data_IF_885633091100
#
_entry.id   IF_885633091100
#
_cell.length_a   1.000
_cell.length_b   1.000
_cell.length_c   1.000
_cell.angle_alpha   90.00
_cell.angle_beta   90.00
_cell.angle_gamma   90.00
#
_symmetry.space_group_name_H-M   'P 1'
#
loop_
_entity.id
_entity.type
_entity.pdbx_description
1 polymer ?
2 polymer ?
3 water ?
#
# COMPACT_ATOMS: atom_id res chain seq x y z
N UNK A 1 -3.47 -15.47 0.84
CA UNK A 1 -4.07 -14.10 0.93
C UNK A 1 -3.52 -13.15 -0.10
N UNK A 2 -2.22 -12.86 0.00
CA UNK A 2 -1.58 -12.10 -1.04
C UNK A 2 -0.51 -12.98 -1.64
N UNK A 3 -0.14 -12.68 -2.88
CA UNK A 3 1.02 -13.35 -3.37
C UNK A 3 2.24 -12.92 -2.55
N UNK A 4 3.24 -13.76 -2.49
CA UNK A 4 4.52 -13.34 -1.86
C UNK A 4 5.62 -13.29 -2.94
N UNK A 5 6.61 -12.47 -2.69
CA UNK A 5 7.65 -12.30 -3.67
C UNK A 5 8.98 -12.17 -2.98
N UNK A 6 9.94 -12.88 -3.54
CA UNK A 6 11.32 -12.92 -2.99
C UNK A 6 12.12 -11.69 -3.43
N UNK A 7 12.71 -10.94 -2.48
CA UNK A 7 13.63 -9.86 -2.84
C UNK A 7 14.91 -10.42 -3.38
N UNK A 8 15.19 -9.98 -4.62
CA UNK A 8 16.48 -10.37 -5.29
C UNK A 8 17.71 -9.44 -5.03
N UNK A 9 17.45 -8.17 -4.66
CA UNK A 9 18.46 -7.20 -4.37
C UNK A 9 17.95 -6.41 -3.15
N UNK A 10 18.89 -5.76 -2.47
CA UNK A 10 18.50 -4.79 -1.43
C UNK A 10 17.84 -3.57 -2.04
N UNK A 11 16.83 -3.05 -1.33
CA UNK A 11 16.17 -1.80 -1.77
C UNK A 11 16.09 -0.85 -0.61
N UNK A 12 16.70 0.33 -0.78
CA UNK A 12 16.71 1.32 0.28
C UNK A 12 15.56 2.29 0.09
N UNK A 13 14.57 2.23 1.00
CA UNK A 13 13.50 3.26 0.93
C UNK A 13 14.10 4.67 1.16
N UNK A 14 13.72 5.64 0.28
CA UNK A 14 14.06 7.07 0.51
C UNK A 14 12.92 8.03 0.78
N UNK A 15 11.69 7.50 0.90
CA UNK A 15 10.53 8.26 1.26
C UNK A 15 9.68 7.31 2.06
N UNK A 16 8.85 7.95 2.85
CA UNK A 16 7.92 7.21 3.75
C UNK A 16 6.90 6.23 3.05
N UNK A 17 6.60 6.49 1.79
CA UNK A 17 5.65 5.69 1.02
C UNK A 17 6.37 4.55 0.29
N UNK A 18 7.71 4.48 0.49
CA UNK A 18 8.47 3.33 0.04
C UNK A 18 8.63 2.20 1.03
N UNK A 19 8.75 0.97 0.49
CA UNK A 19 8.96 -0.22 1.31
C UNK A 19 10.40 -0.74 1.14
N UNK A 20 11.30 -0.40 2.07
CA UNK A 20 12.71 -0.86 1.91
C UNK A 20 12.78 -2.32 2.30
N UNK A 21 13.79 -3.02 1.79
CA UNK A 21 13.99 -4.40 2.19
C UNK A 21 15.42 -4.84 1.81
N UNK A 22 15.75 -6.00 2.34
CA UNK A 22 17.04 -6.61 2.12
C UNK A 22 16.83 -7.78 1.17
N UNK A 23 17.73 -7.95 0.23
CA UNK A 23 17.71 -9.25 -0.54
C UNK A 23 17.41 -10.46 0.37
N UNK A 24 16.53 -11.35 -0.07
CA UNK A 24 16.11 -12.53 0.63
C UNK A 24 14.82 -12.34 1.36
N UNK A 25 14.49 -11.10 1.76
CA UNK A 25 13.18 -11.00 2.46
C UNK A 25 12.02 -11.43 1.52
N UNK A 26 10.89 -11.79 2.11
CA UNK A 26 9.74 -12.21 1.35
C UNK A 26 8.62 -11.17 1.65
N UNK A 27 8.28 -10.46 0.56
CA UNK A 27 7.36 -9.32 0.63
C UNK A 27 5.91 -9.81 0.26
N UNK A 28 4.91 -9.35 1.01
CA UNK A 28 3.47 -9.65 0.69
C UNK A 28 3.07 -8.64 -0.34
N UNK A 29 2.78 -9.12 -1.55
CA UNK A 29 2.50 -8.23 -2.68
C UNK A 29 0.99 -7.86 -2.74
N UNK A 30 0.60 -6.76 -2.08
CA UNK A 30 -0.85 -6.40 -2.04
C UNK A 30 -1.36 -5.97 -3.44
N UNK A 31 -0.54 -5.35 -4.23
CA UNK A 31 -0.96 -4.76 -5.51
C UNK A 31 0.22 -4.94 -6.49
N UNK A 32 0.01 -5.78 -7.51
CA UNK A 32 0.95 -5.99 -8.56
C UNK A 32 0.39 -5.47 -9.92
N UNK A 33 -0.56 -4.51 -9.90
CA UNK A 33 -1.18 -3.98 -11.12
C UNK A 33 -0.26 -3.02 -11.86
N UNK A 34 0.54 -2.23 -11.14
CA UNK A 34 1.45 -1.29 -11.80
C UNK A 34 2.68 -1.98 -12.37
N UNK A 35 3.09 -1.61 -13.56
CA UNK A 35 4.18 -2.40 -14.14
C UNK A 35 5.61 -2.06 -13.58
N UNK A 36 5.75 -0.91 -12.90
CA UNK A 36 7.02 -0.39 -12.43
C UNK A 36 7.20 -0.51 -10.90
N UNK A 37 6.11 -0.20 -10.20
CA UNK A 37 6.22 -0.08 -8.71
C UNK A 37 5.05 -0.85 -8.02
N UNK A 38 5.40 -1.91 -7.26
CA UNK A 38 4.30 -2.73 -6.65
C UNK A 38 4.09 -2.18 -5.21
N UNK A 39 2.97 -2.53 -4.57
CA UNK A 39 2.73 -2.13 -3.18
C UNK A 39 2.91 -3.41 -2.38
N UNK A 40 3.75 -3.30 -1.39
CA UNK A 40 4.06 -4.46 -0.56
C UNK A 40 3.75 -4.24 0.92
N UNK A 41 3.73 -5.33 1.67
CA UNK A 41 3.68 -5.21 3.12
C UNK A 41 4.84 -6.00 3.72
N UNK A 42 5.63 -5.36 4.57
CA UNK A 42 6.75 -6.10 5.25
C UNK A 42 7.03 -5.30 6.54
N UNK A 43 7.47 -5.97 7.61
CA UNK A 43 7.68 -5.26 8.93
C UNK A 43 6.43 -4.42 9.34
N UNK A 44 5.24 -4.96 9.07
CA UNK A 44 3.96 -4.42 9.52
C UNK A 44 3.57 -3.12 8.83
N UNK A 45 4.31 -2.75 7.78
CA UNK A 45 4.00 -1.49 7.09
C UNK A 45 3.83 -1.72 5.59
N UNK A 46 3.19 -0.77 4.94
CA UNK A 46 2.95 -0.75 3.49
C UNK A 46 3.90 0.18 2.80
N UNK A 47 4.19 -0.13 1.55
CA UNK A 47 5.03 0.76 0.76
C UNK A 47 5.21 0.32 -0.67
N UNK A 48 5.60 1.27 -1.51
CA UNK A 48 5.92 1.02 -2.92
C UNK A 48 7.37 0.52 -3.02
N UNK A 49 7.56 -0.39 -4.01
CA UNK A 49 8.91 -0.90 -4.23
C UNK A 49 9.03 -1.34 -5.74
N UNK A 50 10.28 -1.37 -6.26
CA UNK A 50 10.43 -1.65 -7.72
C UNK A 50 10.03 -3.06 -8.06
N UNK A 51 9.07 -3.21 -8.98
CA UNK A 51 8.52 -4.55 -9.23
C UNK A 51 9.66 -5.50 -9.71
N UNK A 52 10.65 -4.95 -10.42
CA UNK A 52 11.74 -5.82 -10.94
C UNK A 52 12.79 -6.25 -9.86
N UNK A 53 12.72 -5.70 -8.64
CA UNK A 53 13.54 -6.14 -7.50
C UNK A 53 13.08 -7.45 -6.82
N UNK A 54 11.95 -8.04 -7.24
CA UNK A 54 11.45 -9.27 -6.59
C UNK A 54 11.10 -10.31 -7.61
N UNK A 55 11.01 -11.57 -7.15
CA UNK A 55 10.47 -12.67 -8.00
C UNK A 55 9.31 -13.34 -7.23
N UNK A 56 8.14 -13.53 -7.90
CA UNK A 56 7.06 -14.29 -7.27
C UNK A 56 7.51 -15.65 -6.76
N UNK A 57 7.13 -15.95 -5.53
CA UNK A 57 7.30 -17.32 -5.04
C UNK A 57 6.10 -18.16 -5.42
N UNK A 58 6.42 -19.29 -6.05
CA UNK A 58 5.43 -20.10 -6.77
C UNK A 58 5.04 -21.30 -5.91
N UNK A 59 5.60 -21.30 -4.70
CA UNK A 59 5.46 -22.37 -3.77
C UNK A 59 6.02 -21.91 -2.42
N UNK B 1 20.66 -2.79 -8.89
CA UNK B 1 20.17 -2.41 -10.23
C UNK B 1 19.66 -0.94 -10.34
N UNK B 2 18.62 -0.70 -11.13
CA UNK B 2 18.29 0.70 -11.51
C UNK B 2 16.89 1.13 -11.15
N UNK B 3 16.85 2.29 -10.45
CA UNK B 3 15.61 2.88 -9.91
C UNK B 3 15.27 4.33 -10.38
N UNK B 4 14.03 4.48 -10.88
CA UNK B 4 13.46 5.76 -11.40
C UNK B 4 12.14 5.97 -10.67
N UNK B 5 12.08 6.96 -9.78
CA UNK B 5 10.86 7.18 -8.96
C UNK B 5 9.68 7.91 -9.63
N UNK B 6 9.93 8.49 -10.82
CA UNK B 6 8.93 9.25 -11.49
C UNK B 6 7.71 8.43 -11.93
N UNK B 7 7.87 7.09 -12.10
CA UNK B 7 6.77 6.19 -12.48
C UNK B 7 6.05 5.59 -11.22
N UNK B 8 6.43 6.01 -10.01
CA UNK B 8 5.64 5.59 -8.86
C UNK B 8 4.21 6.07 -8.98
N UNK B 9 3.23 5.21 -8.62
CA UNK B 9 1.85 5.65 -8.42
C UNK B 9 1.84 6.68 -7.27
N UNK C 3 -5.62 8.48 -8.32
CA UNK C 3 -6.92 9.21 -8.19
C UNK C 3 -7.21 9.53 -6.72
N UNK C 4 -8.19 10.39 -6.45
CA UNK C 4 -8.38 10.93 -5.09
C UNK C 4 -9.75 10.54 -4.52
N UNK C 5 -9.96 10.67 -3.20
CA UNK C 5 -11.29 10.31 -2.61
C UNK C 5 -11.43 11.19 -1.33
N UNK C 6 -12.64 11.74 -1.06
CA UNK C 6 -12.94 12.52 0.16
C UNK C 6 -13.35 11.65 1.33
N UNK C 7 -12.70 11.86 2.51
CA UNK C 7 -13.12 11.14 3.70
C UNK C 7 -14.50 11.65 4.12
N UNK C 8 -15.36 10.69 4.36
CA UNK C 8 -16.73 10.97 4.84
C UNK C 8 -16.70 11.05 6.37
N UNK C 9 -15.77 10.29 6.99
CA UNK C 9 -15.78 10.04 8.43
C UNK C 9 -14.33 10.05 8.83
N UNK C 10 -14.07 10.44 10.09
CA UNK C 10 -12.77 10.16 10.72
C UNK C 10 -12.52 8.64 10.76
N UNK C 11 -11.27 8.28 10.57
CA UNK C 11 -10.81 6.89 10.70
C UNK C 11 -9.50 6.94 11.47
N UNK C 12 -9.47 6.20 12.58
CA UNK C 12 -8.27 6.14 13.44
C UNK C 12 -7.53 4.87 13.11
N UNK C 13 -6.28 5.04 12.73
CA UNK C 13 -5.44 3.88 12.36
C UNK C 13 -5.04 3.16 13.69
N UNK C 14 -5.16 1.84 13.76
CA UNK C 14 -4.80 1.07 14.99
C UNK C 14 -3.70 0.09 14.72
N UNK C 15 -3.15 0.19 13.52
CA UNK C 15 -2.06 -0.67 13.11
C UNK C 15 -1.19 0.05 12.08
N UNK C 16 0.07 -0.41 11.96
CA UNK C 16 1.03 0.38 11.19
C UNK C 16 0.72 0.35 9.72
N UNK C 17 -0.09 -0.63 9.29
CA UNK C 17 -0.47 -0.77 7.90
C UNK C 17 -1.80 -0.10 7.65
N UNK C 18 -2.34 0.60 8.65
CA UNK C 18 -3.53 1.44 8.39
C UNK C 18 -3.20 2.92 8.11
N UNK C 19 -4.08 3.58 7.34
CA UNK C 19 -3.91 5.01 7.04
C UNK C 19 -5.05 5.75 7.75
N UNK C 20 -4.75 6.46 8.82
CA UNK C 20 -5.82 7.23 9.46
C UNK C 20 -6.10 8.56 8.76
N UNK C 21 -7.30 9.13 9.03
CA UNK C 21 -7.62 10.45 8.42
C UNK C 21 -8.81 11.06 9.11
N UNK C 22 -8.97 12.37 8.89
CA UNK C 22 -10.11 13.17 9.42
C UNK C 22 -11.15 13.36 8.31
N UNK C 23 -12.44 13.37 8.70
CA UNK C 23 -13.50 13.69 7.73
C UNK C 23 -13.15 14.94 6.96
N UNK C 24 -13.53 14.95 5.68
CA UNK C 24 -13.13 16.00 4.71
C UNK C 24 -11.71 15.99 4.13
N UNK C 25 -10.76 15.25 4.75
CA UNK C 25 -9.41 15.13 4.13
C UNK C 25 -9.57 14.37 2.82
N UNK C 26 -8.66 14.59 1.87
CA UNK C 26 -8.81 13.99 0.52
C UNK C 26 -7.62 13.08 0.29
N UNK C 27 -7.83 11.79 0.42
CA UNK C 27 -6.75 10.78 0.34
C UNK C 27 -6.48 10.38 -1.15
N UNK C 28 -5.25 10.03 -1.51
CA UNK C 28 -4.98 9.39 -2.81
C UNK C 28 -5.25 7.89 -2.74
N UNK C 29 -6.03 7.37 -3.67
CA UNK C 29 -6.36 5.97 -3.63
C UNK C 29 -5.42 5.24 -4.56
N UNK C 30 -4.58 4.37 -3.98
CA UNK C 30 -3.67 3.58 -4.82
C UNK C 30 -4.25 2.24 -5.26
N UNK C 31 -5.23 1.72 -4.55
CA UNK C 31 -5.85 0.47 -4.90
C UNK C 31 -7.26 0.49 -4.35
N UNK C 32 -8.20 0.34 -5.29
CA UNK C 32 -9.63 0.22 -5.00
C UNK C 32 -10.13 -1.17 -5.46
N UNK C 33 -9.19 -2.08 -5.68
CA UNK C 33 -9.61 -3.35 -6.25
C UNK C 33 -10.32 -4.21 -5.20
N UNK C 34 -10.03 -4.01 -3.89
CA UNK C 34 -10.65 -4.70 -2.74
C UNK C 34 -11.96 -3.98 -2.37
N UNK C 35 -13.06 -4.72 -2.12
CA UNK C 35 -14.33 -4.06 -1.83
C UNK C 35 -14.40 -3.45 -0.46
N UNK C 36 -13.59 -3.96 0.49
CA UNK C 36 -13.69 -3.62 1.90
C UNK C 36 -12.66 -2.57 2.39
N UNK C 37 -11.41 -2.80 1.97
CA UNK C 37 -10.27 -2.07 2.48
C UNK C 37 -9.42 -1.62 1.28
N UNK C 38 -9.36 -0.31 1.12
CA UNK C 38 -8.61 0.30 0.04
C UNK C 38 -7.23 0.69 0.59
N UNK C 39 -6.33 0.88 -0.36
CA UNK C 39 -4.95 1.32 -0.02
C UNK C 39 -4.86 2.77 -0.49
N UNK C 40 -4.44 3.61 0.44
CA UNK C 40 -4.37 5.07 0.28
C UNK C 40 -2.94 5.61 0.57
N UNK C 41 -2.75 6.84 0.14
CA UNK C 41 -1.64 7.68 0.59
C UNK C 41 -2.11 9.06 1.17
N UNK C 42 -1.58 9.44 2.33
CA UNK C 42 -1.83 10.76 2.90
C UNK C 42 -0.57 11.08 3.73
N UNK C 43 -0.19 12.36 3.65
CA UNK C 43 1.02 12.80 4.37
C UNK C 43 2.27 11.92 3.93
N UNK C 44 2.23 11.46 2.68
CA UNK C 44 3.28 10.67 2.11
C UNK C 44 3.49 9.27 2.78
N UNK C 45 2.45 8.76 3.44
CA UNK C 45 2.53 7.37 4.00
C UNK C 45 1.40 6.57 3.38
N UNK C 46 1.63 5.24 3.14
CA UNK C 46 0.51 4.43 2.61
C UNK C 46 -0.13 3.67 3.77
N UNK C 47 -1.38 3.28 3.56
CA UNK C 47 -1.99 2.35 4.50
C UNK C 47 -3.33 1.91 3.97
N UNK C 48 -3.85 0.90 4.63
CA UNK C 48 -5.18 0.41 4.42
C UNK C 48 -6.22 1.21 5.20
N UNK C 49 -7.37 1.38 4.60
CA UNK C 49 -8.51 2.00 5.28
C UNK C 49 -9.88 1.49 4.74
N UNK C 50 -10.97 1.63 5.54
CA UNK C 50 -12.25 1.02 5.10
C UNK C 50 -12.76 1.79 3.87
N UNK C 51 -13.02 1.08 2.77
CA UNK C 51 -13.47 1.67 1.51
C UNK C 51 -14.63 2.61 1.75
N UNK C 52 -15.63 2.13 2.50
CA UNK C 52 -16.87 2.92 2.68
C UNK C 52 -16.68 4.20 3.49
N UNK C 53 -15.52 4.40 4.13
CA UNK C 53 -15.24 5.70 4.82
C UNK C 53 -14.89 6.91 3.90
N UNK C 54 -14.81 6.68 2.62
CA UNK C 54 -14.44 7.71 1.64
C UNK C 54 -15.32 7.70 0.37
N UNK C 55 -15.11 8.78 -0.45
CA UNK C 55 -15.61 9.10 -1.88
C UNK C 55 -15.64 8.05 -2.94
N UNK C 56 -14.83 8.27 -3.98
CA UNK C 56 -13.89 8.99 -4.87
C UNK C 56 -14.30 10.27 -5.53
N UNK C 57 -13.29 11.10 -5.83
CA UNK C 57 -13.32 12.22 -6.76
C UNK C 57 -12.47 11.68 -7.90
N UNK C 58 -11.21 11.36 -7.53
CA UNK C 58 -9.99 11.76 -8.28
C UNK C 58 -10.16 13.19 -8.81
N UNK D 1 -20.34 0.91 8.26
CA UNK D 1 -20.42 0.75 9.70
C UNK D 1 -19.69 -0.50 10.20
N UNK D 2 -19.13 -0.44 11.41
CA UNK D 2 -18.78 -1.66 12.11
C UNK D 2 -17.30 -2.00 11.96
N UNK D 3 -16.63 -1.37 11.00
CA UNK D 3 -15.22 -1.72 10.74
C UNK D 3 -14.86 -3.17 11.13
N UNK D 4 -14.66 -3.98 10.12
CA UNK D 4 -14.33 -5.36 10.31
C UNK D 4 -12.92 -5.64 9.80
N UNK D 5 -11.96 -5.85 10.70
CA UNK D 5 -10.59 -5.97 10.23
C UNK D 5 -10.32 -7.36 9.65
N UNK D 6 -11.33 -8.23 9.75
CA UNK D 6 -11.21 -9.60 9.29
C UNK D 6 -11.19 -9.69 7.75
N UNK D 7 -11.69 -8.66 7.06
CA UNK D 7 -11.59 -8.56 5.60
C UNK D 7 -10.37 -7.71 5.06
N UNK D 8 -9.48 -7.25 5.93
CA UNK D 8 -8.27 -6.52 5.44
C UNK D 8 -7.41 -7.47 4.62
N UNK D 9 -6.80 -6.98 3.50
CA UNK D 9 -5.86 -7.91 2.92
C UNK D 9 -4.59 -7.93 3.80
#
# INVERSE_FOLDING_TARGET
GSPWARALYDFEALEEDELGFRSGEVVEVLDSSNPSWWTGRLHNKLGLFPANYVAPMMR
PSIDRSTKP
GSPWARALYDFEALEEDELGFRSGEVVEVLDSSNPSWWTGRLHNKLGLFPANYVAPMMR
PSIDRSTKP
#
